data_IF_661582059940
#
_entry.id   IF_661582059940
#
_cell.length_a   1.000
_cell.length_b   1.000
_cell.length_c   1.000
_cell.angle_alpha   90.00
_cell.angle_beta   90.00
_cell.angle_gamma   90.00
#
_symmetry.space_group_name_H-M   'P 1'
#
loop_
_entity.id
_entity.type
_entity.pdbx_description
1 polymer ?
#
# COMPACT_ATOMS: atom_id res chain seq x y z
N UNK A 1 -3.55 -32.60 -4.47
CA UNK A 1 -4.53 -31.56 -5.78
C UNK A 1 -3.59 -30.27 -5.73
N UNK A 2 -3.76 -30.33 -6.86
CA UNK A 2 -2.69 -29.33 -7.72
C UNK A 2 -2.87 -28.09 -7.75
N UNK A 3 -2.36 -27.45 -7.08
CA UNK A 3 -2.44 -25.77 -7.11
C UNK A 3 -2.28 -24.74 -8.31
N UNK A 4 -3.59 -24.67 -9.56
CA UNK A 4 -3.73 -23.62 -10.27
C UNK A 4 -2.42 -22.17 -10.13
N UNK A 5 -1.08 -22.45 -10.17
CA UNK A 5 -0.42 -21.03 -10.20
C UNK A 5 -1.63 -20.01 -11.11
N UNK A 6 -2.56 -19.86 -10.84
CA UNK A 6 -3.03 -18.32 -12.09
C UNK A 6 -1.83 -17.26 -11.76
N UNK A 7 -1.37 -17.10 -12.94
CA UNK A 7 -0.23 -15.90 -13.66
C UNK A 7 -1.10 -15.35 -14.07
N UNK A 8 -1.96 -13.95 -13.38
CA UNK A 8 -2.78 -13.14 -13.50
C UNK A 8 -2.19 -12.27 -15.30
N UNK A 9 -2.27 -12.75 -16.12
CA UNK A 9 -2.04 -12.38 -17.40
C UNK A 9 -1.71 -10.76 -17.38
N UNK A 10 -1.16 -9.97 -17.82
CA UNK A 10 -1.02 -8.42 -17.98
C UNK A 10 -2.46 -7.81 -18.87
N UNK A 11 -2.81 -8.87 -19.62
CA UNK A 11 -3.72 -8.69 -20.43
C UNK A 11 -5.42 -8.00 -19.24
N UNK A 12 -4.67 -8.18 -18.20
CA UNK A 12 -6.33 -7.84 -17.05
C UNK A 12 -6.22 -6.35 -16.76
N UNK A 13 -4.70 -5.84 -16.79
CA UNK A 13 -4.14 -4.48 -16.58
C UNK A 13 -5.10 -3.43 -17.31
N UNK A 14 -5.76 -2.65 -17.05
CA UNK A 14 -6.73 -1.41 -17.85
C UNK A 14 -5.34 -0.81 -18.81
N UNK A 15 -5.28 -1.10 -20.03
CA UNK A 15 -4.01 -0.45 -20.85
C UNK A 15 -4.60 0.91 -21.04
N UNK A 16 -3.92 2.36 -20.38
CA UNK A 16 -3.93 3.45 -20.41
C UNK A 16 -2.79 4.04 -21.31
N UNK A 17 -3.29 4.72 -22.69
CA UNK A 17 -2.42 4.85 -22.90
C UNK A 17 -1.33 6.23 -22.80
N UNK A 18 -1.31 6.35 -22.13
CA UNK A 18 -0.22 7.53 -21.26
C UNK A 18 0.72 6.83 -20.12
N UNK A 19 1.78 5.97 -20.47
CA UNK A 19 3.10 6.14 -19.38
C UNK A 19 3.11 7.05 -18.99
N UNK A 20 2.64 7.58 -17.86
CA UNK A 20 2.93 8.81 -16.87
C UNK A 20 3.51 8.33 -15.87
N UNK A 21 4.71 8.41 -15.42
CA UNK A 21 5.15 8.22 -14.43
C UNK A 21 5.52 9.32 -13.26
N UNK A 22 4.95 9.65 -12.26
CA UNK A 22 5.63 10.11 -11.35
C UNK A 22 6.27 10.26 -9.98
N UNK A 23 7.60 11.33 -9.93
CA UNK A 23 9.00 11.24 -9.91
C UNK A 23 8.92 11.41 -8.86
N UNK A 24 9.26 11.33 -7.22
CA UNK A 24 9.33 12.34 -6.34
C UNK A 24 10.77 13.33 -5.95
N UNK A 25 10.13 14.34 -5.99
CA UNK A 25 11.34 15.39 -5.78
C UNK A 25 11.96 14.91 -4.31
N UNK A 26 13.06 15.99 -4.41
CA UNK A 26 14.00 16.16 -3.35
C UNK A 26 13.27 16.93 -2.25
N UNK A 27 12.38 18.02 -2.54
CA UNK A 27 11.52 18.74 -1.57
C UNK A 27 10.82 17.75 -0.96
N UNK A 28 9.93 17.22 -1.57
CA UNK A 28 8.55 16.14 -1.14
C UNK A 28 9.29 14.98 -0.47
N UNK A 29 10.30 14.44 -0.68
CA UNK A 29 11.05 13.29 -0.19
C UNK A 29 11.33 13.63 1.31
N UNK A 30 11.55 15.21 1.93
CA UNK A 30 12.02 15.64 3.08
C UNK A 30 10.64 15.88 3.75
N UNK A 31 9.50 16.08 2.96
CA UNK A 31 8.04 16.30 3.79
C UNK A 31 7.67 14.73 3.75
N UNK A 32 7.20 13.96 2.60
CA UNK A 32 7.29 12.81 3.26
C UNK A 32 7.94 12.07 4.64
N UNK A 33 8.61 12.37 4.68
CA UNK A 33 9.67 12.28 6.76
C UNK A 33 7.95 12.32 7.50
N UNK A 34 7.87 13.13 7.42
CA UNK A 34 6.49 13.58 8.52
C UNK A 34 5.33 12.22 8.37
N UNK A 35 4.94 11.71 9.14
CA UNK A 35 3.67 11.02 8.86
C UNK A 35 2.37 11.35 8.18
N UNK A 36 1.91 10.96 7.40
CA UNK A 36 0.83 11.62 6.75
C UNK A 36 -0.79 11.28 7.13
N UNK A 37 -0.31 10.67 8.91
CA UNK A 37 -2.11 10.17 9.08
C UNK A 37 -1.54 10.47 10.88
N UNK A 38 -2.13 9.37 11.40
CA UNK A 38 -2.15 8.97 12.77
C UNK A 38 -0.91 8.27 12.98
N UNK A 39 -0.10 8.68 13.62
CA UNK A 39 1.32 8.04 13.93
C UNK A 39 1.14 7.14 15.24
N UNK A 40 1.56 6.06 15.61
CA UNK A 40 1.07 4.95 16.49
C UNK A 40 2.98 4.98 16.41
N UNK A 41 3.19 5.84 17.96
CA UNK A 41 4.41 5.43 18.23
C UNK A 41 5.10 4.12 18.86
N UNK A 42 6.13 3.36 18.57
CA UNK A 42 6.33 2.03 19.76
C UNK A 42 6.73 0.88 19.19
N UNK A 43 7.07 -0.15 19.86
CA UNK A 43 7.42 -1.34 19.64
C UNK A 43 5.95 -1.93 18.82
N UNK A 44 6.40 -2.99 18.54
CA UNK A 44 5.67 -3.98 17.39
C UNK A 44 4.09 -4.34 18.41
N UNK A 45 4.40 -4.82 19.68
CA UNK A 45 3.28 -5.59 20.31
C UNK A 45 2.54 -3.88 21.12
N UNK A 46 3.19 -3.04 21.19
CA UNK A 46 1.96 -1.52 21.47
C UNK A 46 1.50 -1.10 20.51
N UNK A 47 2.41 -1.14 18.96
CA UNK A 47 1.44 -0.71 18.07
C UNK A 47 0.24 -1.61 17.49
N UNK A 48 0.54 -3.02 17.45
CA UNK A 48 -0.09 -3.68 17.17
C UNK A 48 -2.04 -3.48 18.37
N UNK A 49 -1.37 -3.67 19.23
CA UNK A 49 -2.75 -3.35 20.37
C UNK A 49 -3.29 -2.18 19.84
N UNK A 50 -2.80 -0.51 19.90
CA UNK A 50 -3.19 0.24 19.84
C UNK A 50 -4.19 0.41 18.40
N UNK A 51 -3.62 -0.39 17.47
CA UNK A 51 -4.10 -0.50 15.87
C UNK A 51 -5.48 -1.65 16.08
N UNK A 52 -5.31 -2.41 16.87
CA UNK A 52 -6.66 -3.15 17.35
C UNK A 52 -7.71 -2.27 17.58
N UNK A 53 -7.45 -1.93 18.87
CA UNK A 53 -8.38 -0.85 19.71
C UNK A 53 -9.14 0.26 18.76
N UNK A 54 -8.06 0.56 17.87
CA UNK A 54 -8.89 2.27 16.88
C UNK A 54 -9.89 0.64 15.64
N UNK A 55 -9.15 -0.33 14.96
CA UNK A 55 -10.04 -0.54 14.16
C UNK A 55 -11.60 -1.26 14.91
N UNK A 56 -11.32 -1.49 16.32
CA UNK A 56 -12.44 -1.98 16.90
C UNK A 56 -13.30 -0.71 17.03
N UNK A 57 -12.79 0.10 17.33
CA UNK A 57 -13.43 1.65 17.33
C UNK A 57 -14.05 2.15 16.11
N UNK A 58 -13.64 2.10 15.37
CA UNK A 58 -13.54 2.98 14.32
C UNK A 58 -14.63 2.19 13.56
N UNK A 59 -14.27 1.01 13.27
CA UNK A 59 -15.56 -0.48 12.47
C UNK A 59 -15.38 0.27 11.36
N UNK A 60 -13.55 0.47 10.59
CA UNK A 60 -13.76 0.63 9.01
C UNK A 60 -14.32 -0.08 7.95
N UNK A 61 -14.75 0.69 7.19
CA UNK A 61 -15.16 -0.29 5.89
C UNK A 61 -14.28 -1.27 5.39
N UNK A 62 -13.23 -1.49 5.38
CA UNK A 62 -11.97 -1.92 4.81
C UNK A 62 -10.69 -1.49 5.58
N UNK A 63 -9.80 -2.53 5.48
CA UNK A 63 -8.25 -2.38 6.06
C UNK A 63 -7.52 -2.36 5.31
N UNK A 64 -6.99 -1.69 4.82
CA UNK A 64 -5.03 -2.02 3.96
C UNK A 64 -3.76 -2.27 4.72
N UNK A 65 -3.01 -2.56 4.32
CA UNK A 65 -1.40 -2.84 4.31
C UNK A 65 -0.72 -2.13 3.51
N UNK A 66 -0.04 -1.21 3.59
CA UNK A 66 1.31 -1.01 2.38
C UNK A 66 2.41 -1.28 3.46
N UNK A 67 3.58 -2.22 2.67
CA UNK A 67 4.83 -2.69 3.22
C UNK A 67 5.04 -3.61 4.05
N UNK A 68 5.85 -4.63 4.11
CA UNK A 68 6.10 -5.96 4.50
C UNK A 68 5.83 -6.35 5.77
N UNK A 69 6.96 -5.05 6.65
CA UNK A 69 6.92 -5.45 8.03
C UNK A 69 5.46 -4.98 8.65
N UNK A 70 4.67 -3.81 8.10
CA UNK A 70 3.45 -3.58 8.97
C UNK A 70 2.34 -4.84 8.65
N UNK A 71 2.66 -5.30 7.24
CA UNK A 71 1.84 -6.58 6.79
C UNK A 71 2.17 -7.97 7.94
N UNK A 72 3.08 -8.07 7.60
CA UNK A 72 3.64 -9.43 8.75
C UNK A 72 3.61 -9.36 9.91
N UNK A 73 3.75 -7.87 10.85
CA UNK A 73 2.97 -7.68 12.08
C UNK A 73 1.68 -7.82 12.19
N UNK A 74 0.31 -7.71 11.50
CA UNK A 74 -0.44 -7.35 11.33
C UNK A 74 -0.87 -8.80 11.45
N UNK A 75 -0.51 -9.86 10.54
CA UNK A 75 -0.57 -11.47 10.17
C UNK A 75 -0.08 -12.05 11.86
N UNK A 76 0.95 -11.69 12.23
CA UNK A 76 1.62 -12.55 13.44
C UNK A 76 0.68 -12.42 14.82
N UNK A 77 0.03 -10.87 14.66
CA UNK A 77 -1.00 -10.28 15.36
C UNK A 77 -2.41 -10.81 15.30
N UNK A 78 -2.64 -11.42 13.97
CA UNK A 78 -4.50 -11.87 13.70
C UNK A 78 -4.78 -11.10 13.50
N UNK A 79 -4.66 -9.73 12.51
CA UNK A 79 -5.53 -8.82 12.62
C UNK A 79 -5.73 -9.29 11.05
N UNK A 80 -7.19 -9.11 10.76
CA UNK A 80 -7.61 -9.15 9.05
C UNK A 80 -7.20 -7.66 8.14
N UNK A 81 -7.00 -7.92 6.85
CA UNK A 81 -6.74 -7.20 5.53
C UNK A 81 -7.48 -7.09 4.81
N UNK A 82 -8.16 -6.20 4.18
CA UNK A 82 -8.53 -6.79 2.72
C UNK A 82 -7.75 -6.73 1.51
N UNK A 83 -6.82 -5.86 1.90
CA UNK A 83 -6.05 -5.56 0.59
C UNK A 83 -4.74 -5.20 1.20
N UNK A 84 -3.37 -6.07 0.76
CA UNK A 84 -2.22 -6.06 0.97
C UNK A 84 -1.31 -5.53 -0.14
N UNK A 85 -0.42 -4.81 0.01
CA UNK A 85 0.63 -3.75 -0.79
C UNK A 85 2.24 -4.27 -0.18
N UNK A 86 2.71 -4.72 -0.82
CA UNK A 86 4.07 -5.41 -0.81
C UNK A 86 5.22 -5.11 -1.81
N UNK A 87 6.19 -4.64 -1.30
CA UNK A 87 7.61 -4.92 -1.94
C UNK A 87 8.11 -5.93 -1.51
N UNK A 88 8.21 -7.24 -2.32
CA UNK A 88 9.28 -8.63 -2.12
C UNK A 88 10.62 -8.06 -1.61
N UNK A 89 10.80 -6.47 -1.43
CA UNK A 89 12.18 -6.02 -1.56
C UNK A 89 13.18 -6.12 -0.16
N UNK A 90 12.90 -6.32 0.61
CA UNK A 90 13.05 -7.19 1.55
C UNK A 90 14.54 -8.72 0.97
N UNK A 91 14.74 -8.24 0.01
CA UNK A 91 15.39 -9.11 -0.41
C UNK A 91 16.74 -8.83 -0.56
N UNK A 92 17.74 -7.78 0.43
CA UNK A 92 19.19 -7.94 0.48
C UNK A 92 19.13 -8.56 2.37
N UNK A 93 18.25 -9.10 2.35
CA UNK A 93 18.80 -10.20 3.56
C UNK A 93 17.19 -11.20 3.24
N UNK A 94 17.15 -12.08 2.88
CA UNK A 94 15.63 -12.95 2.66
C UNK A 94 14.55 -13.39 3.64
N UNK A 95 13.91 -12.37 3.57
CA UNK A 95 12.71 -12.56 4.88
C UNK A 95 12.05 -13.36 3.84
N UNK A 96 11.72 -14.56 4.48
CA UNK A 96 10.58 -15.53 3.77
C UNK A 96 9.65 -14.97 3.20
N UNK A 97 9.51 -15.07 2.33
CA UNK A 97 8.11 -14.51 1.49
C UNK A 97 6.49 -14.11 2.75
N UNK A 98 6.26 -13.30 2.71
CA UNK A 98 4.63 -13.58 3.21
C UNK A 98 3.92 -14.64 2.58
N UNK A 99 3.49 -15.90 3.19
CA UNK A 99 3.30 -17.13 3.39
C UNK A 99 1.72 -16.94 3.41
N UNK A 100 0.87 -15.60 2.45
CA UNK A 100 -0.55 -15.84 2.54
C UNK A 100 -0.85 -16.06 1.65
N UNK A 101 -2.17 -17.37 1.90
CA UNK A 101 -3.00 -17.49 0.63
C UNK A 101 -3.99 -16.85 0.74
N UNK A 102 -4.39 -15.43 -0.57
CA UNK A 102 -5.22 -14.63 -0.76
C UNK A 102 -6.03 -14.78 -1.95
N UNK A 103 -7.39 -14.74 -2.16
CA UNK A 103 -8.51 -14.82 -2.85
C UNK A 103 -7.63 -14.42 -4.42
N UNK A 104 -6.62 -13.34 -4.61
CA UNK A 104 -6.26 -12.90 -5.39
C UNK A 104 -5.27 -11.70 -5.50
N UNK A 105 -4.39 -12.43 -6.40
CA UNK A 105 -3.04 -11.71 -6.36
C UNK A 105 -2.35 -11.16 -7.77
N UNK A 106 -2.22 -10.06 -7.56
CA UNK A 106 -1.93 -9.14 -9.44
C UNK A 106 -0.39 -8.54 -8.62
N UNK A 107 0.36 -8.80 -9.82
CA UNK A 107 2.02 -7.81 -9.90
C UNK A 107 1.73 -6.58 -10.68
N UNK A 108 2.56 -5.58 -9.92
CA UNK A 108 3.50 -4.72 -10.99
C UNK A 108 4.01 -3.97 -10.90
N UNK A 109 5.23 -2.82 -11.51
CA UNK A 109 5.72 -2.67 -11.64
C UNK A 109 6.07 -1.37 -10.95
N UNK A 110 6.33 -0.95 -10.16
CA UNK A 110 7.44 0.87 -9.53
C UNK A 110 8.53 0.88 -9.17
N UNK A 111 9.35 1.64 -9.93
CA UNK A 111 10.69 1.98 -9.73
C UNK A 111 11.15 3.08 -8.54
N UNK A 112 12.08 2.57 -7.87
CA UNK A 112 12.69 3.56 -6.55
C UNK A 112 11.68 5.40 -6.63
N UNK A 113 10.86 5.54 -5.60
CA UNK A 113 10.67 7.24 -5.68
C UNK A 113 9.94 7.86 -6.84
N UNK A 114 8.98 6.43 -7.22
CA UNK A 114 8.21 7.10 -8.52
C UNK A 114 5.96 6.27 -8.16
N UNK A 115 5.79 6.94 -8.58
CA UNK A 115 4.17 6.07 -9.11
C UNK A 115 4.17 6.00 -10.18
N UNK A 116 3.95 5.09 -10.72
CA UNK A 116 3.53 4.55 -11.96
C UNK A 116 1.77 4.26 -11.98
N UNK A 117 1.49 4.66 -13.07
CA UNK A 117 0.42 4.47 -13.65
C UNK A 117 -0.39 2.37 -13.33
N UNK A 118 0.93 1.85 -13.75
CA UNK A 118 0.45 0.07 -13.75
C UNK A 118 0.82 -0.03 -12.46
N UNK A 119 1.19 0.37 -11.16
CA UNK A 119 1.18 -0.02 -9.91
C UNK A 119 0.07 1.02 -8.96
N UNK A 120 -0.24 1.96 -9.68
CA UNK A 120 -1.99 2.54 -9.40
C UNK A 120 -2.86 1.97 -9.86
N UNK A 121 -2.96 1.56 -11.03
CA UNK A 121 -3.83 0.34 -11.88
C UNK A 121 -4.22 -0.39 -11.35
N UNK A 122 -3.28 -1.26 -10.75
CA UNK A 122 -3.33 -2.50 -10.19
C UNK A 122 -4.03 -2.50 -8.61
N UNK A 123 -3.47 -0.94 -7.90
CA UNK A 123 -4.18 -0.73 -6.53
C UNK A 123 -5.83 -0.31 -6.69
N UNK A 124 -6.27 0.24 -7.82
CA UNK A 124 -7.65 0.33 -8.41
C UNK A 124 -8.23 -0.40 -8.43
N UNK A 125 -7.30 -2.03 -9.22
CA UNK A 125 -8.29 -3.36 -9.80
C UNK A 125 -8.49 -4.09 -7.81
N UNK A 126 -7.25 -4.06 -7.35
CA UNK A 126 -7.67 -4.45 -6.44
C UNK A 126 -8.81 -4.41 -5.59
N UNK A 127 -9.22 -2.84 -5.07
CA UNK A 127 -10.40 -2.53 -4.62
C UNK A 127 -11.66 -2.57 -5.53
N UNK A 128 -12.10 -3.26 -6.31
CA UNK A 128 -12.87 -3.59 -7.38
C UNK A 128 -13.33 -5.16 -7.07
N UNK A 129 -12.13 -5.74 -6.36
CA UNK A 129 -12.53 -7.41 -6.32
C UNK A 129 -12.71 -7.40 -4.78
N UNK A 130 -14.35 -8.94 -4.83
CA UNK A 130 -14.19 -9.48 -3.85
C UNK A 130 -13.37 -10.39 -3.13
N UNK A 131 -13.37 -10.51 -2.12
CA UNK A 131 -12.69 -10.82 -1.35
C UNK A 131 -11.25 -10.68 -0.59
N UNK A 132 -10.04 -11.05 -0.45
CA UNK A 132 -8.32 -10.67 -0.03
C UNK A 132 -7.84 -10.64 -1.16
N UNK A 133 -7.39 -9.12 -1.48
CA UNK A 133 -6.64 -10.13 -2.60
C UNK A 133 -5.08 -8.75 -2.47
N UNK A 134 -4.10 -9.18 -2.76
CA UNK A 134 -2.27 -8.91 -2.08
C UNK A 134 -1.72 -8.61 -3.76
N UNK A 135 -1.06 -7.29 -3.46
CA UNK A 135 -0.51 -6.14 -4.43
C UNK A 135 0.73 -6.34 -4.77
N UNK A 136 1.89 -7.46 -5.21
CA UNK A 136 3.28 -7.70 -5.29
C UNK A 136 3.37 -6.88 -6.20
N UNK A 137 4.60 -5.44 -5.41
CA UNK A 137 5.10 -4.51 -6.29
C UNK A 137 6.81 -4.99 -6.36
N UNK A 138 6.67 -5.18 -8.08
CA UNK A 138 8.56 -5.23 -8.10
C UNK A 138 9.08 -4.07 -8.47
N UNK A 139 9.43 -3.38 -6.74
CA UNK A 139 9.69 -1.81 -7.43
C UNK A 139 9.89 -1.50 -5.68
N UNK A 140 9.80 -0.31 -5.39
CA UNK A 140 9.80 0.06 -4.41
C UNK A 140 7.69 0.58 -4.19
N UNK A 141 7.14 -0.10 -2.59
CA UNK A 141 6.25 0.61 -2.29
C UNK A 141 5.73 1.80 -1.51
N UNK A 142 6.59 2.08 -0.70
CA UNK A 142 6.65 3.59 -0.04
C UNK A 142 5.59 4.64 -0.02
N UNK A 143 6.00 4.88 -1.53
CA UNK A 143 4.89 6.28 -2.39
C UNK A 143 3.70 5.63 -2.32
N UNK A 144 2.77 3.70 -2.81
CA UNK A 144 1.90 3.65 -3.06
C UNK A 144 1.02 3.61 -1.95
N UNK A 145 1.63 3.97 -0.92
CA UNK A 145 0.12 4.38 0.57
C UNK A 145 -0.32 5.83 -0.08
N UNK A 146 0.21 6.59 -0.36
CA UNK A 146 -0.15 7.75 -1.42
C UNK A 146 -1.80 7.39 -2.13
N UNK A 147 -1.29 6.67 -3.25
CA UNK A 147 -2.39 6.70 -4.30
C UNK A 147 -3.44 5.54 -3.66
N UNK A 148 -3.02 4.50 -2.62
CA UNK A 148 -3.97 3.93 -1.94
C UNK A 148 -5.20 4.75 -0.96
N UNK A 149 -4.62 5.47 -0.76
CA UNK A 149 -5.28 6.68 0.32
C UNK A 149 -6.55 7.05 -0.70
N UNK A 150 -5.78 7.76 -2.03
CA UNK A 150 -6.25 8.27 -3.14
C UNK A 150 -7.32 6.90 -3.93
N UNK A 151 -7.52 6.02 -3.94
CA UNK A 151 -8.28 5.29 -4.73
C UNK A 151 -8.99 4.30 -3.39
N UNK A 152 -8.86 3.90 -1.98
CA UNK A 152 -9.69 3.18 -1.07
C UNK A 152 -10.75 3.81 -1.16
N UNK A 153 -12.29 3.23 -0.75
CA UNK A 153 -13.26 3.04 -0.04
C UNK A 153 -13.24 4.27 0.81
N UNK A 154 -14.14 4.81 1.14
CA UNK A 154 -14.51 6.18 2.48
C UNK A 154 -14.94 5.19 3.54
N UNK A 155 -14.09 5.59 4.58
CA UNK A 155 -14.26 5.12 5.95
C UNK A 155 -12.91 4.09 6.37
N UNK A 156 -12.23 3.74 4.94
CA UNK A 156 -10.91 2.47 5.04
C UNK A 156 -9.77 3.45 6.10
N UNK A 157 -8.99 2.49 6.23
CA UNK A 157 -8.09 2.30 6.95
C UNK A 157 -6.94 1.41 6.56
N UNK A 158 -6.27 2.81 5.98
CA UNK A 158 -4.94 2.50 5.21
C UNK A 158 -3.87 2.25 6.38
N UNK A 159 -2.91 0.86 6.43
CA UNK A 159 -1.80 0.99 7.35
C UNK A 159 -0.69 1.41 6.73
N UNK A 160 0.68 1.74 7.17
CA UNK A 160 1.66 1.35 6.44
C UNK A 160 2.78 2.02 7.47
N UNK A 161 4.13 1.55 7.17
CA UNK A 161 5.05 1.69 8.29
C UNK A 161 5.79 2.60 8.00
N UNK A 162 6.52 3.67 9.16
CA UNK A 162 7.27 4.49 9.65
C UNK A 162 8.51 4.33 9.81
N UNK A 163 9.54 4.40 9.19
CA UNK A 163 11.20 3.75 9.37
C UNK A 163 11.32 4.04 10.98
N UNK A 164 11.70 3.02 11.74
CA UNK A 164 12.27 3.37 13.23
C UNK A 164 11.59 4.16 14.14
N UNK A 165 10.72 4.13 13.67
CA UNK A 165 9.19 4.77 14.67
C UNK A 165 8.25 3.95 15.26
N UNK A 166 7.51 3.78 13.95
CA UNK A 166 5.85 2.62 14.33
C UNK A 166 4.93 2.58 12.85
N UNK A 167 4.01 2.71 13.24
CA UNK A 167 3.08 2.76 12.12
C UNK A 167 2.53 4.09 11.60
N UNK A 168 2.02 4.54 10.60
CA UNK A 168 1.04 5.63 10.06
C UNK A 168 -0.04 4.85 9.52
N UNK A 169 -1.27 5.34 10.41
CA UNK A 169 -2.92 4.56 10.13
C UNK A 169 -3.12 6.10 9.72
N UNK A 170 -4.17 5.58 7.96
CA UNK A 170 -4.72 6.83 7.74
C UNK A 170 -6.18 6.36 7.81
N UNK A 171 -7.64 6.99 8.13
CA UNK A 171 -8.70 7.04 7.97
C UNK A 171 -8.72 7.44 6.62
N UNK A 172 -9.59 7.15 5.57
CA UNK A 172 -9.75 7.91 4.09
C UNK A 172 -10.89 8.16 4.86
N UNK A 173 -10.68 9.79 4.47
CA UNK A 173 -11.62 10.71 4.03
C UNK A 173 -11.69 11.67 3.05
N UNK A 174 -12.68 12.87 3.06
CA UNK A 174 -12.43 13.76 2.13
C UNK A 174 -11.11 14.72 2.39
N UNK A 175 -10.67 14.98 3.58
CA UNK A 175 -9.61 15.52 3.77
C UNK A 175 -7.92 14.69 3.91
N UNK A 176 -7.92 13.44 3.86
CA UNK A 176 -6.87 12.73 3.66
C UNK A 176 -6.49 12.86 2.21
N UNK A 177 -7.58 11.97 1.67
CA UNK A 177 -7.66 12.46 -0.39
C UNK A 177 -6.96 13.61 -0.27
N UNK A 178 -7.54 14.70 -0.21
CA UNK A 178 -7.55 15.99 -0.77
C UNK A 178 -5.77 16.70 -0.33
N UNK A 179 -5.23 16.17 0.64
CA UNK A 179 -4.39 16.07 1.23
C UNK A 179 -2.86 14.95 0.09
N UNK A 180 -3.55 13.91 0.14
CA UNK A 180 -2.47 12.94 -0.68
C UNK A 180 -2.29 13.25 -2.37
N UNK A 181 -3.53 14.10 -2.89
CA UNK A 181 -4.16 14.70 -3.92
C UNK A 181 -2.57 15.72 -4.14
N UNK A 182 -2.42 16.60 -3.15
CA UNK A 182 -1.93 17.89 -3.37
C UNK A 182 -0.14 17.21 -3.13
N UNK A 183 -0.26 16.03 -2.52
CA UNK A 183 1.53 15.66 -2.72
C UNK A 183 1.68 15.32 -4.38
N UNK A 184 0.49 14.10 -4.36
CA UNK A 184 1.51 13.29 -5.65
C UNK A 184 0.63 14.54 -6.94
N UNK A 185 0.22 15.35 -6.96
CA UNK A 185 0.50 16.13 -8.26
C UNK A 185 1.22 17.61 -8.33
N UNK A 186 2.14 17.64 -6.97
CA UNK A 186 3.33 17.97 -6.29
C UNK A 186 4.47 17.20 -7.01
N UNK A 187 4.21 16.50 -7.52
CA UNK A 187 5.45 15.19 -8.18
C UNK A 187 6.04 15.76 -9.48
N UNK A 188 7.21 15.14 -9.88
CA UNK A 188 7.22 15.68 -11.41
C UNK A 188 6.71 14.71 -12.21
N UNK A 189 6.10 15.38 -13.16
CA UNK A 189 5.29 14.04 -14.13
C UNK A 189 6.79 13.82 -15.05
N UNK A 190 6.79 12.51 -15.90
CA UNK A 190 7.44 11.93 -16.83
C UNK A 190 6.66 11.42 -17.33
N UNK A 191 6.94 10.91 -19.06
CA UNK A 191 6.24 9.99 -20.06
C UNK A 191 7.60 9.21 -20.30
N UNK A 192 7.50 8.56 -20.28
CA UNK A 192 8.52 7.52 -21.21
C UNK A 192 8.09 7.78 -22.82
N UNK A 193 9.54 8.14 -23.30
CA UNK A 193 9.71 8.35 -24.61
C UNK A 193 9.49 7.16 -25.62
#
# INVERSE_FOLDING_TARGET
>A
MSTKKTSCDSSQLPKNDKNVIRLLTVKLRKELKNPQGLLIEGPFEKTMNSLKELIEKEKPSIIISVGDIVTQNMIDFGLFMNVIIIDNKTMRKPIQPIKMTTDHTIYAKNPPGSITEESWAAIRWAFKQDGQTKVVIEGEEDLLALVTVLSAPEDALVVYGQPNIGIVVVKVDEKARKKMENIVYSMKETSKS
#
